data_IF_871403230361
#
_entry.id   IF_871403230361
#
_cell.length_a   1.000
_cell.length_b   1.000
_cell.length_c   1.000
_cell.angle_alpha   90.00
_cell.angle_beta   90.00
_cell.angle_gamma   90.00
#
_symmetry.space_group_name_H-M   'P 1'
#
loop_
_entity.id
_entity.type
_entity.pdbx_description
1 polymer ?
#
# COMPACT_ATOMS: atom_id res chain seq x y z
N UNK A 1 9.88 -28.79 5.57
CA UNK A 1 10.14 -28.61 4.02
C UNK A 1 10.00 -27.44 4.13
N UNK A 2 11.11 -26.63 3.99
CA UNK A 2 10.60 -25.26 3.62
C UNK A 2 10.86 -24.75 1.90
N UNK A 3 9.71 -23.77 1.90
CA UNK A 3 9.81 -22.80 0.36
C UNK A 3 8.72 -23.45 -0.21
N UNK A 4 7.38 -23.35 0.01
CA UNK A 4 6.47 -23.26 -1.45
C UNK A 4 6.99 -21.73 -1.85
N UNK A 5 7.98 -21.25 -2.40
CA UNK A 5 8.32 -19.83 -2.95
C UNK A 5 7.21 -19.94 -4.22
N UNK A 6 5.87 -19.42 -4.03
CA UNK A 6 5.12 -19.61 -5.27
C UNK A 6 5.90 -18.86 -6.41
N UNK A 7 6.72 -19.42 -7.48
CA UNK A 7 7.20 -18.40 -7.97
C UNK A 7 6.06 -17.24 -9.35
N UNK A 8 5.68 -16.68 -8.65
CA UNK A 8 4.79 -15.60 -9.12
C UNK A 8 5.18 -15.29 -10.96
N UNK A 9 4.55 -15.46 -11.90
CA UNK A 9 4.40 -15.13 -13.41
C UNK A 9 4.16 -13.66 -13.73
N UNK A 10 5.06 -13.21 -14.93
CA UNK A 10 4.25 -11.80 -15.03
C UNK A 10 3.09 -12.05 -15.56
N UNK A 11 1.99 -13.38 -16.08
CA UNK A 11 1.01 -12.99 -15.78
C UNK A 11 0.17 -12.73 -15.19
N UNK A 12 0.86 -13.54 -13.75
CA UNK A 12 -0.24 -13.40 -12.53
C UNK A 12 -0.19 -11.49 -12.07
N UNK A 13 0.91 -11.10 -12.35
CA UNK A 13 1.01 -9.88 -11.96
C UNK A 13 0.32 -9.01 -12.56
N UNK A 14 -0.13 -9.36 -13.97
CA UNK A 14 -0.83 -8.66 -15.07
C UNK A 14 -2.55 -8.66 -15.02
N UNK A 15 -2.62 -10.12 -14.53
CA UNK A 15 -3.97 -10.09 -13.78
C UNK A 15 -4.28 -9.44 -12.85
N UNK A 16 -3.37 -9.50 -11.73
CA UNK A 16 -3.99 -8.64 -10.47
C UNK A 16 -4.26 -7.36 -10.97
N UNK A 17 -2.69 -6.41 -11.54
CA UNK A 17 -3.02 -5.53 -11.92
C UNK A 17 -4.52 -4.49 -12.58
N UNK A 18 -4.80 -5.90 -13.47
CA UNK A 18 -6.07 -5.70 -14.60
C UNK A 18 -7.38 -6.01 -13.59
N UNK A 19 -7.14 -6.58 -12.55
CA UNK A 19 -8.31 -6.45 -11.31
C UNK A 19 -8.44 -5.02 -10.38
N UNK A 20 -7.30 -4.39 -10.78
CA UNK A 20 -7.23 -3.40 -9.84
C UNK A 20 -6.82 -2.98 -9.07
N UNK A 21 -5.74 -1.72 -8.64
CA UNK A 21 -5.10 -1.04 -7.25
C UNK A 21 -5.49 -1.73 -6.22
N UNK A 22 -6.78 -2.42 -6.05
CA UNK A 22 -7.28 -2.42 -4.87
C UNK A 22 -6.75 -3.96 -4.21
N UNK A 23 -7.02 -4.29 -5.33
CA UNK A 23 -6.69 -5.99 -5.16
C UNK A 23 -5.37 -6.44 -5.34
N UNK A 24 -4.57 -5.40 -5.48
CA UNK A 24 -3.20 -5.34 -5.36
C UNK A 24 -2.77 -5.18 -4.69
N UNK A 25 -3.00 -4.08 -3.83
CA UNK A 25 -2.59 -3.58 -2.31
C UNK A 25 -3.14 -5.18 -1.27
N UNK A 26 -3.97 -5.57 -1.90
CA UNK A 26 -4.79 -6.79 -0.44
C UNK A 26 -3.09 -7.79 -0.76
N UNK A 27 -3.02 -7.85 -2.05
CA UNK A 27 -2.40 -8.78 -1.96
C UNK A 27 -0.76 -9.09 -1.50
N UNK A 28 -0.31 -7.10 -1.67
CA UNK A 28 0.88 -6.75 -1.38
C UNK A 28 0.68 -7.13 0.28
N UNK A 29 -0.35 -6.62 1.25
CA UNK A 29 -0.47 -7.15 2.10
C UNK A 29 -0.24 -8.39 2.83
N UNK A 30 -0.62 -9.24 1.98
CA UNK A 30 -0.61 -10.86 2.08
C UNK A 30 0.24 -11.51 2.20
N UNK A 31 1.20 -10.79 1.29
CA UNK A 31 2.97 -10.85 0.96
C UNK A 31 3.51 -10.97 2.03
N UNK A 32 2.94 -9.81 2.85
CA UNK A 32 3.93 -9.03 3.81
C UNK A 32 5.21 -8.43 2.86
N UNK A 33 4.24 -7.80 1.58
CA UNK A 33 5.05 -6.71 0.44
C UNK A 33 5.18 -5.92 1.25
N UNK A 34 4.21 -4.94 2.00
CA UNK A 34 3.58 -3.42 2.93
C UNK A 34 3.13 -4.26 3.77
N UNK A 35 2.95 -3.15 4.87
CA UNK A 35 2.18 -3.27 6.27
C UNK A 35 0.79 -3.42 6.08
N UNK A 36 0.20 -4.79 6.74
CA UNK A 36 -1.44 -4.55 6.33
C UNK A 36 -2.32 -3.78 7.24
N UNK A 37 -1.98 -2.81 8.63
CA UNK A 37 -2.26 -2.31 9.43
C UNK A 37 -1.13 -0.98 9.96
N UNK A 38 -1.82 -0.12 10.65
CA UNK A 38 -1.14 1.36 11.40
C UNK A 38 -1.75 1.48 12.30
N UNK A 39 -1.15 2.02 13.25
CA UNK A 39 -1.89 2.49 14.24
C UNK A 39 -1.36 4.04 13.98
N UNK A 40 -2.43 4.81 14.44
CA UNK A 40 -2.27 6.86 14.28
C UNK A 40 -1.27 7.13 15.84
N UNK A 41 0.10 7.35 15.47
CA UNK A 41 0.95 7.83 16.40
C UNK A 41 0.26 8.98 17.64
N UNK A 42 -0.71 9.80 17.31
CA UNK A 42 -1.26 10.48 18.30
C UNK A 42 -2.64 10.06 18.59
N UNK A 43 -3.22 9.04 18.18
CA UNK A 43 -5.12 8.38 19.27
C UNK A 43 -4.23 6.96 19.88
N UNK A 44 -3.33 6.72 18.97
CA UNK A 44 -3.08 4.99 19.28
C UNK A 44 -4.31 3.98 18.11
N UNK A 45 -4.92 4.57 17.51
CA UNK A 45 -6.49 4.05 16.61
C UNK A 45 -5.90 3.71 15.46
N UNK A 46 -6.28 2.42 14.78
CA UNK A 46 -6.02 1.97 13.78
C UNK A 46 -6.56 3.07 12.16
N UNK A 47 -5.56 3.02 11.61
CA UNK A 47 -5.75 4.10 10.52
C UNK A 47 -6.73 3.39 9.41
N UNK A 48 -7.25 4.36 8.82
CA UNK A 48 -8.09 3.94 7.41
C UNK A 48 -7.20 3.57 6.32
N UNK A 49 -6.99 3.05 5.66
CA UNK A 49 -6.65 2.73 3.76
C UNK A 49 -7.56 3.76 3.19
N UNK A 50 -7.37 4.41 2.60
CA UNK A 50 -7.78 5.73 2.14
C UNK A 50 -6.82 5.38 0.36
N UNK A 51 -8.05 5.75 -0.12
CA UNK A 51 -7.92 6.28 -1.85
C UNK A 51 -7.15 7.53 -1.92
N UNK A 52 -6.26 7.71 -2.85
CA UNK A 52 -5.95 9.34 -2.78
C UNK A 52 -6.20 9.56 -4.27
N UNK A 53 -6.95 10.46 -4.75
CA UNK A 53 -7.33 11.18 -5.84
C UNK A 53 -5.79 11.95 -6.85
N UNK A 54 -5.31 12.31 -6.28
CA UNK A 54 -4.07 12.84 -6.51
C UNK A 54 -2.81 11.84 -7.44
N UNK A 55 -2.20 12.40 -7.96
CA UNK A 55 -0.86 11.75 -9.36
C UNK A 55 0.22 11.11 -7.86
N UNK A 56 -0.25 10.78 -6.87
CA UNK A 56 0.62 9.98 -5.78
C UNK A 56 0.82 8.17 -6.55
N UNK A 57 2.05 7.81 -6.73
CA UNK A 57 2.06 6.77 -7.73
C UNK A 57 1.20 5.30 -6.92
N UNK A 58 1.29 5.44 -5.99
CA UNK A 58 0.65 4.32 -5.06
C UNK A 58 -0.99 4.13 -4.67
N UNK A 59 -1.89 5.34 -5.28
CA UNK A 59 -2.93 5.61 -5.49
C UNK A 59 -3.69 5.64 -3.56
N UNK A 60 -2.91 5.27 -2.98
CA UNK A 60 -3.56 4.81 -1.80
C UNK A 60 -2.60 5.79 -0.40
N UNK A 61 -3.21 5.45 0.90
CA UNK A 61 -2.58 6.22 1.58
C UNK A 61 -3.11 5.80 3.19
N UNK A 62 -2.51 5.23 3.88
CA UNK A 62 -2.99 5.18 5.57
C UNK A 62 -3.64 6.73 5.91
N UNK A 63 -4.80 6.98 6.50
CA UNK A 63 -5.19 8.28 7.41
C UNK A 63 -5.96 7.75 8.30
N UNK A 64 -5.28 8.64 9.44
CA UNK A 64 -6.26 9.07 10.41
C UNK A 64 -7.10 10.35 10.22
N UNK A 65 -8.27 10.65 10.47
CA UNK A 65 -8.83 11.66 10.16
C UNK A 65 -10.10 12.22 11.57
N UNK A 66 -9.84 12.90 12.61
CA UNK A 66 -10.61 13.18 13.81
C UNK A 66 -11.19 14.30 13.89
N UNK A 67 -12.24 15.08 14.11
CA UNK A 67 -12.55 16.02 14.10
C UNK A 67 -13.08 16.52 15.53
N UNK A 68 -12.99 17.34 16.56
CA UNK A 68 -13.62 17.93 18.15
C UNK A 68 -12.21 17.49 18.45
N UNK A 69 -12.47 17.06 19.73
CA UNK A 69 -11.53 17.26 20.76
C UNK A 69 -10.35 15.96 20.19
N UNK A 70 -8.98 16.80 20.56
CA UNK A 70 -7.59 15.95 19.82
C UNK A 70 -7.85 15.29 17.96
N UNK A 71 -8.47 17.04 18.29
CA UNK A 71 -8.36 17.22 16.06
C UNK A 71 -7.05 17.05 15.48
N UNK A 72 -7.26 15.98 14.71
CA UNK A 72 -5.80 16.04 13.74
C UNK A 72 -5.99 15.23 12.27
N UNK A 73 -5.22 15.22 11.47
CA UNK A 73 -4.52 14.71 10.49
C UNK A 73 -3.68 13.93 10.15
N UNK A 74 -3.44 12.86 10.23
CA UNK A 74 -2.33 12.06 10.07
C UNK A 74 -2.48 11.62 9.14
N UNK A 75 -1.42 11.77 7.60
CA UNK A 75 -1.42 10.25 6.92
C UNK A 75 -0.15 9.67 6.59
N UNK A 76 0.01 8.40 6.05
CA UNK A 76 1.44 7.78 5.92
C UNK A 76 1.28 6.72 4.66
N UNK A 77 2.37 7.32 3.91
CA UNK A 77 2.17 6.34 2.75
C UNK A 77 2.47 4.58 3.10
N UNK A 78 1.21 3.55 2.05
CA UNK A 78 1.36 3.04 2.28
C UNK A 78 2.59 1.79 2.50
N UNK A 79 3.89 2.26 1.79
CA UNK A 79 5.33 1.92 1.55
C UNK A 79 6.42 2.44 3.11
N UNK A 80 5.62 3.08 3.71
CA UNK A 80 6.04 3.18 5.38
C UNK A 80 6.79 1.80 6.06
N UNK A 81 7.60 1.68 6.55
CA UNK A 81 7.87 0.48 6.96
C UNK A 81 8.27 -0.81 6.16
N UNK A 82 7.85 -1.09 4.93
CA UNK A 82 8.16 -2.17 4.05
C UNK A 82 9.28 -1.91 3.42
N UNK A 83 9.47 -2.69 2.78
CA UNK A 83 10.73 -3.12 1.37
C UNK A 83 10.61 -1.80 1.10
N UNK A 84 10.03 -1.20 0.55
CA UNK A 84 9.66 -0.07 0.12
C UNK A 84 10.18 1.21 0.02
N UNK A 85 9.76 1.31 1.47
CA UNK A 85 9.69 3.03 1.86
C UNK A 85 11.01 3.41 1.93
N UNK A 86 12.19 3.19 0.92
CA UNK A 86 13.13 4.52 0.73
C UNK A 86 13.66 3.76 -0.57
N UNK A 87 12.52 3.22 -1.34
CA UNK A 87 12.56 2.71 -3.03
C UNK A 87 12.18 4.52 -3.72
N UNK A 88 12.92 4.66 -4.77
CA UNK A 88 11.98 5.32 -6.16
C UNK A 88 11.55 4.66 -6.96
N UNK A 89 11.29 3.24 -7.15
CA UNK A 89 10.59 2.23 -7.64
C UNK A 89 9.23 2.74 -7.96
N UNK A 90 9.22 3.63 -9.14
CA UNK A 90 8.15 4.30 -9.68
C UNK A 90 6.99 3.50 -10.27
N UNK A 91 6.09 2.90 -9.52
CA UNK A 91 5.29 2.01 -9.97
C UNK A 91 4.36 2.21 -11.20
N UNK A 92 4.89 3.20 -11.98
CA UNK A 92 4.06 3.86 -13.14
C UNK A 92 5.02 4.48 -14.20
N UNK A 93 6.48 3.87 -14.58
CA UNK A 93 6.51 4.09 -16.25
C UNK A 93 6.44 2.71 -16.95
N UNK A 94 5.34 3.44 -17.76
CA UNK A 94 5.08 1.78 -19.19
C UNK A 94 6.06 1.75 -19.52
N UNK A 95 6.10 0.26 -19.53
CA UNK A 95 6.78 -0.35 -20.63
C UNK A 95 6.11 -0.12 -21.95
N UNK A 96 6.68 0.73 -22.62
CA UNK A 96 6.64 0.94 -24.06
C UNK A 96 8.25 0.45 -24.42
N UNK A 97 8.04 -0.12 -25.55
CA UNK A 97 9.04 -1.32 -26.04
C UNK A 97 10.64 -0.21 -26.44
#
# INVERSE_FOLDING_TARGET
>A
MAALVSEYTLEFFTLLNARGKKELIEWCMKEGLIASSYECPKCNEQMGLNERKSVVLDGFEWRCRKKGVNTHHVCRSIRKNSWFSNSKLIGNKTFSP
#
